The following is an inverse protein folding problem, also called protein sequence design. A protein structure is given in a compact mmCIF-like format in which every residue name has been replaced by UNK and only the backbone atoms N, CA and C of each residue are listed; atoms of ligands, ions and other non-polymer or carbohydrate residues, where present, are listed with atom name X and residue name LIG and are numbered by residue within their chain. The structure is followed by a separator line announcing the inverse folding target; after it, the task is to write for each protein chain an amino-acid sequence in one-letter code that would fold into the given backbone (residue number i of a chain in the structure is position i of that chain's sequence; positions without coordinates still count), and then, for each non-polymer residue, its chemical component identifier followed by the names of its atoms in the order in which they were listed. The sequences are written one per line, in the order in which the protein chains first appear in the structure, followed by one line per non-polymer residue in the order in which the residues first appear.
data_IF_757317622513
#
_entry.id   IF_757317622513
#
_cell.length_a   1.000
_cell.length_b   1.000
_cell.length_c   1.000
_cell.angle_alpha   90.00
_cell.angle_beta   90.00
_cell.angle_gamma   90.00
#
_symmetry.space_group_name_H-M   'P 1'
#
loop_
_entity.id
_entity.type
_entity.pdbx_description
1 polymer ?
#
# COMPACT_ATOMS: atom_id res chain seq x y z
N UNK A 1 0.71 36.59 -33.14
CA UNK A 1 0.62 36.25 -31.73
C UNK A 1 -0.43 34.80 -31.83
N UNK A 2 0.49 33.59 -32.00
CA UNK A 2 -0.39 32.28 -32.35
C UNK A 2 -0.97 31.92 -31.09
N UNK A 3 -2.29 31.93 -30.47
CA UNK A 3 -3.09 31.51 -29.49
C UNK A 3 -2.48 29.91 -29.86
N UNK A 4 -1.81 29.49 -28.52
CA UNK A 4 -1.54 28.34 -28.45
C UNK A 4 -2.80 27.59 -27.90
N UNK A 5 -3.44 26.65 -28.70
CA UNK A 5 -4.50 25.95 -28.31
C UNK A 5 -3.93 25.26 -26.97
N UNK A 6 -4.45 25.52 -25.95
CA UNK A 6 -5.04 24.32 -24.49
C UNK A 6 -5.20 23.15 -24.87
N UNK A 7 -3.94 22.25 -25.34
CA UNK A 7 -4.06 20.59 -25.29
C UNK A 7 -4.66 20.28 -24.17
N UNK A 8 -6.14 20.44 -23.72
CA UNK A 8 -6.86 19.23 -23.12
C UNK A 8 -6.01 18.09 -23.11
N UNK A 9 -5.02 18.34 -22.34
CA UNK A 9 -4.27 17.04 -22.03
C UNK A 9 -5.01 15.81 -21.13
N UNK A 10 -6.07 15.55 -21.86
CA UNK A 10 -6.68 14.33 -21.05
C UNK A 10 -6.09 13.35 -20.12
N UNK A 11 -5.50 13.70 -19.10
CA UNK A 11 -4.91 13.04 -17.99
C UNK A 11 -5.82 12.26 -17.89
N UNK A 12 -5.74 10.67 -17.55
CA UNK A 12 -6.83 9.64 -17.46
C UNK A 12 -6.75 10.03 -15.43
N UNK A 13 -8.39 9.79 -15.00
CA UNK A 13 -8.40 10.33 -14.14
C UNK A 13 -8.01 9.12 -13.08
N UNK A 14 -6.92 9.52 -11.80
CA UNK A 14 -6.49 8.56 -11.09
C UNK A 14 -7.72 8.12 -10.45
N UNK A 15 -7.69 6.94 -9.47
CA UNK A 15 -8.75 6.44 -8.91
C UNK A 15 -7.96 5.47 -7.41
N UNK A 16 -8.79 6.41 -6.66
CA UNK A 16 -8.73 5.97 -5.31
C UNK A 16 -9.68 5.10 -4.93
N UNK A 17 -9.15 4.12 -4.42
CA UNK A 17 -9.67 2.93 -3.62
C UNK A 17 -9.96 3.37 -2.21
N UNK A 18 -10.89 3.23 -1.34
CA UNK A 18 -10.43 3.09 0.60
C UNK A 18 -10.60 1.71 0.43
N UNK A 19 -9.17 0.96 0.94
CA UNK A 19 -9.41 -0.13 1.55
C UNK A 19 -9.01 -0.24 2.83
N UNK A 20 -9.82 0.59 3.97
CA UNK A 20 -9.48 0.58 5.56
C UNK A 20 -9.84 -0.46 6.23
N UNK A 21 -11.16 -1.20 5.57
CA UNK A 21 -11.53 -1.73 6.04
C UNK A 21 -11.59 -3.67 5.56
N UNK A 22 -10.47 -3.65 4.57
CA UNK A 22 -10.50 -4.84 3.93
C UNK A 22 -8.89 -5.57 4.58
N UNK A 23 -9.14 -6.01 5.33
CA UNK A 23 -8.38 -7.44 6.59
C UNK A 23 -6.74 -7.20 6.13
N UNK A 24 -5.84 -6.89 7.32
CA UNK A 24 -4.36 -6.98 7.05
C UNK A 24 -3.81 -7.08 8.20
N UNK A 25 -2.65 -7.84 8.52
CA UNK A 25 -1.98 -8.40 9.52
C UNK A 25 -0.41 -8.52 9.08
N UNK A 26 0.27 -8.14 10.51
CA UNK A 26 1.34 -8.18 10.78
C UNK A 26 2.16 -9.30 11.24
N UNK A 27 3.65 -9.78 10.82
CA UNK A 27 4.18 -10.36 11.68
C UNK A 27 5.53 -10.00 11.44
N UNK A 28 5.63 -10.56 13.61
CA UNK A 28 7.36 -10.06 13.78
C UNK A 28 7.76 -10.90 14.70
N UNK A 29 9.39 -11.38 14.33
CA UNK A 29 10.18 -12.08 14.94
C UNK A 29 11.20 -13.10 13.89
N UNK A 30 11.74 -13.58 14.27
CA UNK A 30 13.35 -14.59 13.76
C UNK A 30 12.84 -15.79 13.10
N UNK A 31 11.67 -16.24 13.79
CA UNK A 31 10.70 -17.02 13.17
C UNK A 31 9.43 -17.20 12.34
N UNK A 32 9.20 -15.84 11.78
CA UNK A 32 8.19 -15.58 10.53
C UNK A 32 8.04 -15.85 9.53
N UNK A 33 9.20 -15.61 8.79
CA UNK A 33 9.48 -16.05 7.81
C UNK A 33 8.94 -17.97 7.73
N UNK A 34 9.59 -18.50 8.49
CA UNK A 34 9.57 -19.93 8.19
C UNK A 34 7.89 -20.27 8.66
N UNK A 35 7.05 -19.54 9.60
CA UNK A 35 5.37 -19.82 9.58
C UNK A 35 4.89 -19.56 8.39
N UNK A 36 5.43 -18.10 8.13
CA UNK A 36 4.31 -17.65 6.93
C UNK A 36 4.29 -18.65 4.86
N UNK A 37 5.84 -19.34 4.81
CA UNK A 37 5.87 -19.81 4.31
C UNK A 37 5.43 -21.48 4.36
N UNK A 38 5.40 -21.50 5.94
CA UNK A 38 4.80 -22.78 5.85
C UNK A 38 2.84 -22.74 5.57
N UNK A 39 2.48 -21.73 5.85
CA UNK A 39 0.66 -21.41 5.78
C UNK A 39 0.94 -20.72 3.87
N UNK A 40 2.10 -21.10 3.25
CA UNK A 40 1.53 -21.46 1.64
C UNK A 40 1.84 -19.38 1.01
N UNK A 41 2.05 -18.44 1.71
CA UNK A 41 2.81 -17.50 1.42
C UNK A 41 3.80 -17.10 0.69
N UNK A 42 4.31 -16.63 -0.54
CA UNK A 42 5.89 -16.35 -1.18
C UNK A 42 6.15 -15.51 -0.48
N UNK A 43 7.45 -15.16 -0.01
CA UNK A 43 7.94 -13.76 0.83
C UNK A 43 8.92 -13.26 -0.24
N UNK A 44 8.85 -12.15 -0.01
CA UNK A 44 10.04 -11.11 -0.27
C UNK A 44 11.64 -11.72 0.22
N UNK A 45 12.88 -11.81 -0.41
CA UNK A 45 13.61 -12.47 -0.03
C UNK A 45 14.68 -10.66 0.49
N UNK A 46 14.18 -9.96 0.30
CA UNK A 46 14.80 -8.27 1.33
C UNK A 46 14.04 -7.56 1.96
N UNK A 47 14.37 -6.79 3.16
CA UNK A 47 13.79 -6.08 3.47
C UNK A 47 13.07 -4.75 2.15
N UNK A 48 12.17 -4.12 2.84
CA UNK A 48 11.82 -3.27 1.90
C UNK A 48 10.94 -3.38 0.52
N UNK A 49 10.78 -4.67 0.36
CA UNK A 49 9.96 -5.62 -0.59
C UNK A 49 8.91 -6.19 -0.46
N UNK A 50 7.79 -6.40 -1.41
CA UNK A 50 6.43 -6.73 -1.16
C UNK A 50 6.62 -7.51 -2.71
N UNK A 51 5.78 -9.00 -2.52
CA UNK A 51 5.60 -9.57 -3.31
C UNK A 51 3.37 -9.85 -3.77
N UNK A 52 3.41 -9.81 -4.84
CA UNK A 52 1.65 -10.35 -5.19
C UNK A 52 1.90 -11.41 -4.89
N UNK A 53 0.28 -12.13 -4.51
CA UNK A 53 0.25 -13.20 -4.29
C UNK A 53 -1.02 -13.94 -5.03
N UNK A 54 -1.11 -15.24 -5.24
CA UNK A 54 -1.93 -16.03 -5.93
C UNK A 54 -3.14 -15.51 -5.98
N UNK A 55 -3.69 -15.49 -5.05
CA UNK A 55 -5.02 -14.50 -4.76
C UNK A 55 -5.47 -13.05 -4.27
N UNK A 56 -4.54 -12.40 -5.20
CA UNK A 56 -4.54 -10.78 -5.36
C UNK A 56 -3.91 -10.00 -4.17
N UNK A 57 -3.60 -10.97 -3.02
CA UNK A 57 -3.43 -10.37 -2.12
C UNK A 57 -1.13 -9.90 -1.78
N UNK A 58 -1.09 -9.40 -0.73
CA UNK A 58 0.11 -9.03 -1.22
C UNK A 58 1.43 -9.12 0.52
N UNK A 59 2.06 -9.80 0.21
CA UNK A 59 3.34 -9.74 1.20
C UNK A 59 4.51 -8.90 1.17
N UNK A 60 4.67 -7.71 1.98
CA UNK A 60 5.47 -6.86 2.34
C UNK A 60 6.57 -6.76 3.22
N UNK A 61 7.52 -7.15 2.94
CA UNK A 61 8.60 -7.50 4.14
C UNK A 61 9.20 -6.08 4.63
N UNK A 62 8.86 -5.62 5.86
CA UNK A 62 8.90 -4.56 5.98
C UNK A 62 10.68 -4.10 6.74
N UNK A 63 11.24 -5.34 7.31
CA UNK A 63 12.17 -5.22 7.99
C UNK A 63 12.83 -6.27 7.95
N UNK A 64 14.22 -7.22 8.44
CA UNK A 64 14.82 -8.38 8.76
C UNK A 64 13.40 -9.28 9.04
N UNK A 65 12.85 -9.08 10.02
CA UNK A 65 11.90 -10.07 11.09
C UNK A 65 10.43 -9.65 11.28
N UNK A 66 9.95 -8.67 9.94
CA UNK A 66 8.77 -8.43 9.77
C UNK A 66 8.12 -8.04 8.68
N UNK A 67 7.14 -8.84 8.57
CA UNK A 67 5.85 -8.64 7.47
C UNK A 67 4.77 -7.96 7.54
N UNK A 68 4.06 -7.95 6.29
CA UNK A 68 2.54 -7.25 6.43
C UNK A 68 2.38 -8.02 5.47
N UNK A 69 0.99 -8.32 5.79
CA UNK A 69 -0.21 -9.30 4.85
C UNK A 69 -0.95 -8.03 4.86
N UNK A 70 -1.37 -7.78 3.00
CA UNK A 70 -2.84 -7.20 2.83
C UNK A 70 -3.33 -8.49 2.12
N UNK A 71 -4.73 -8.23 2.43
CA UNK A 71 -5.90 -8.72 2.20
C UNK A 71 -5.93 -8.73 0.82
N UNK A 72 -7.21 -9.19 -0.23
CA UNK A 72 -7.34 -9.31 -1.48
C UNK A 72 -8.61 -8.26 -1.43
N UNK A 73 -9.09 -8.12 -2.19
CA UNK A 73 -10.59 -7.72 -3.15
C UNK A 73 -11.38 -9.20 -3.21
N UNK A 74 -10.90 -9.55 -3.47
CA UNK A 74 -10.84 -10.77 -4.30
C UNK A 74 -12.37 -12.11 -3.54
N UNK A 75 -11.11 -11.69 -2.49
CA UNK A 75 -12.08 -12.63 -1.60
C UNK A 75 -12.59 -11.85 0.02
N UNK A 76 -12.92 -10.73 -0.28
CA UNK A 76 -12.90 -9.45 0.90
C UNK A 76 -11.68 -9.63 2.07
N UNK A 77 -10.57 -10.50 2.07
CA UNK A 77 -9.35 -10.27 2.57
C UNK A 77 -9.96 -11.33 3.67
N UNK A 78 -10.82 -12.02 3.36
CA UNK A 78 -10.91 -14.16 4.30
C UNK A 78 -9.63 -14.50 4.51
N UNK A 79 -8.90 -14.61 3.67
CA UNK A 79 -7.25 -15.14 3.60
C UNK A 79 -6.70 -15.04 4.65
N UNK A 80 -6.69 -13.29 4.82
CA UNK A 80 -5.80 -12.76 5.57
C UNK A 80 -6.53 -12.72 7.12
N UNK A 81 -7.98 -12.43 7.63
CA UNK A 81 -9.07 -12.50 8.73
C UNK A 81 -8.84 -14.16 9.11
N UNK A 82 -8.97 -14.59 8.57
CA UNK A 82 -8.59 -16.18 8.83
C UNK A 82 -7.16 -16.79 9.23
N UNK A 83 -5.94 -16.05 8.82
CA UNK A 83 -4.57 -16.38 9.18
C UNK A 83 -4.27 -15.80 10.81
N UNK A 84 -5.01 -14.19 10.88
CA UNK A 84 -4.63 -13.74 11.79
C UNK A 84 -5.96 -13.87 13.21
N UNK A 85 -7.06 -14.91 13.06
CA UNK A 85 -7.70 -15.35 13.41
C UNK A 85 -7.28 -17.37 14.34
N UNK A 86 -6.73 -17.59 13.41
CA UNK A 86 -5.58 -18.87 13.39
C UNK A 86 -4.70 -18.92 14.64
N UNK A 87 -3.56 -17.43 14.43
CA UNK A 87 -2.72 -17.18 15.14
C UNK A 87 -2.86 -17.54 16.91
N UNK A 88 -2.12 -18.20 16.95
CA UNK A 88 -1.50 -18.49 18.77
C UNK A 88 -0.25 -18.23 19.02
N UNK A 89 -0.06 -17.87 20.55
CA UNK A 89 0.97 -17.89 21.19
C UNK A 89 1.28 -19.11 21.56
N UNK A 90 2.24 -19.13 20.71
CA UNK A 90 3.31 -20.77 21.07
C UNK A 90 5.31 -19.91 21.65
N UNK A 91 5.74 -20.89 21.59
CA UNK A 91 7.11 -21.13 21.98
C UNK A 91 7.95 -20.44 20.98
N UNK A 92 7.50 -20.20 19.81
CA UNK A 92 7.94 -19.69 18.64
C UNK A 92 8.25 -18.14 18.51
N UNK A 93 9.44 -17.51 18.08
CA UNK A 93 10.06 -16.16 18.01
C UNK A 93 8.94 -15.73 16.44
N UNK A 94 7.45 -15.50 16.41
CA UNK A 94 6.74 -15.36 15.49
C UNK A 94 5.45 -14.70 16.31
N UNK A 95 5.15 -13.15 16.32
CA UNK A 95 4.47 -12.50 17.09
C UNK A 95 3.33 -11.95 16.40
N UNK A 96 2.05 -12.07 16.61
CA UNK A 96 1.00 -11.28 15.79
C UNK A 96 1.17 -9.61 15.36
N UNK A 97 0.75 -9.02 14.68
CA UNK A 97 0.76 -7.41 15.02
C UNK A 97 -0.43 -7.22 14.36
N UNK A 98 -1.55 -7.09 15.03
CA UNK A 98 -2.91 -6.78 14.99
C UNK A 98 -2.75 -5.06 13.61
N UNK A 99 -2.94 -5.14 12.57
CA UNK A 99 -2.64 -3.97 12.03
C UNK A 99 -4.33 -3.38 11.50
N UNK A 100 -5.11 -4.00 11.85
CA UNK A 100 -6.97 -3.59 10.98
C UNK A 100 -6.82 -2.32 11.70
N UNK A 101 -7.20 -2.23 12.95
CA UNK A 101 -7.73 -0.97 14.19
C UNK A 101 -6.13 -0.06 13.81
N UNK A 102 -5.19 -0.20 13.64
CA UNK A 102 -3.83 0.73 13.10
C UNK A 102 -3.70 1.20 12.18
N UNK A 103 -3.82 1.01 11.04
CA UNK A 103 -3.75 1.73 10.02
C UNK A 103 -5.17 1.15 8.95
N UNK A 104 -5.43 2.91 8.56
CA UNK A 104 -6.17 3.30 7.11
C UNK A 104 -5.02 2.42 6.00
N UNK A 105 -5.55 2.22 5.34
CA UNK A 105 -5.11 2.28 3.84
C UNK A 105 -6.40 2.88 2.50
N UNK A 106 -5.31 2.74 1.37
CA UNK A 106 -5.96 3.08 0.02
C UNK A 106 -5.01 2.72 -0.81
N UNK A 107 -5.85 2.51 -1.67
CA UNK A 107 -5.05 2.02 -3.45
C UNK A 107 -5.43 2.95 -4.30
N UNK A 108 -4.33 3.90 -4.55
CA UNK A 108 -4.13 4.66 -5.41
C UNK A 108 -3.22 4.48 -6.92
N UNK A 109 -4.23 4.53 -7.69
CA UNK A 109 -3.82 3.76 -9.21
C UNK A 109 -3.74 4.90 -10.00
N UNK A 110 -2.93 5.21 -11.43
CA UNK A 110 -3.42 6.17 -12.06
C UNK A 110 -1.80 6.41 -13.15
N UNK A 111 -1.93 7.12 -14.13
CA UNK A 111 -0.56 7.58 -14.96
C UNK A 111 0.02 8.35 -13.64
N UNK A 112 -0.31 9.85 -13.39
CA UNK A 112 -0.21 10.59 -12.75
C UNK A 112 0.40 10.64 -11.01
N UNK A 113 0.07 9.40 -10.32
CA UNK A 113 0.43 9.33 -9.19
C UNK A 113 1.38 9.32 -8.36
N UNK A 114 2.68 9.20 -8.99
CA UNK A 114 4.01 9.81 -8.67
C UNK A 114 3.91 11.03 -8.40
N UNK A 115 3.71 11.99 -9.11
CA UNK A 115 3.45 13.24 -9.78
C UNK A 115 2.72 14.06 -8.26
N UNK A 116 1.59 13.06 -7.80
CA UNK A 116 0.20 13.55 -6.71
C UNK A 116 1.12 13.70 -5.20
N UNK A 117 2.08 11.93 -5.16
CA UNK A 117 2.86 11.90 -3.93
C UNK A 117 4.00 12.50 -3.80
N UNK A 118 4.42 13.30 -5.00
CA UNK A 118 5.54 14.00 -4.76
C UNK A 118 5.22 15.88 -3.87
N UNK A 119 3.78 16.01 -4.04
CA UNK A 119 3.51 16.83 -2.64
C UNK A 119 3.34 16.73 -1.69
N UNK A 120 3.26 14.93 -1.27
CA UNK A 120 2.88 14.92 0.05
C UNK A 120 4.45 13.99 0.63
N UNK A 121 5.40 13.69 -0.42
CA UNK A 121 6.08 12.70 0.63
C UNK A 121 7.52 13.16 -0.07
N UNK A 122 8.28 13.02 0.36
CA UNK A 122 10.08 13.19 0.39
C UNK A 122 11.02 12.02 -0.49
N UNK A 123 10.16 11.02 -0.64
CA UNK A 123 10.75 9.81 -1.12
C UNK A 123 10.46 9.91 -2.57
N UNK A 124 11.57 9.23 -3.38
CA UNK A 124 10.91 9.71 -5.45
C UNK A 124 10.58 8.38 -5.33
N UNK A 125 9.20 8.52 -5.36
CA UNK A 125 8.03 7.48 -6.21
C UNK A 125 8.23 7.71 -7.50
N UNK A 126 8.48 8.35 -8.49
CA UNK A 126 8.83 8.12 -9.73
C UNK A 126 9.26 6.74 -10.15
N UNK A 127 8.71 5.99 -11.21
CA UNK A 127 9.10 4.84 -12.08
C UNK A 127 10.71 4.22 -12.28
N UNK A 128 11.70 5.24 -12.04
CA UNK A 128 13.26 5.01 -12.34
C UNK A 128 13.74 4.52 -11.24
N UNK A 129 13.15 4.80 -9.63
CA UNK A 129 13.27 5.21 -8.29
C UNK A 129 12.61 4.03 -7.62
N UNK A 130 11.63 4.08 -7.55
CA UNK A 130 10.64 3.04 -7.10
C UNK A 130 9.52 1.97 -7.77
N UNK A 131 10.42 1.13 -7.96
CA UNK A 131 9.83 0.12 -9.22
C UNK A 131 8.62 -0.94 -8.49
N UNK A 132 7.85 -1.69 -9.28
CA UNK A 132 7.27 -2.60 -8.62
C UNK A 132 7.79 -3.32 -7.95
N UNK A 133 6.68 -3.69 -6.88
CA UNK A 133 7.68 -4.44 -5.40
C UNK A 133 8.24 -3.69 -4.33
N UNK A 134 8.53 -2.28 -4.98
CA UNK A 134 9.70 -1.55 -3.60
C UNK A 134 8.58 -1.49 -2.06
N UNK A 135 8.80 -1.11 -1.56
CA UNK A 135 8.10 -0.78 -0.32
C UNK A 135 8.90 1.02 0.36
N UNK A 136 8.42 1.27 0.83
CA UNK A 136 8.75 2.62 1.14
C UNK A 136 8.71 3.23 2.85
N UNK A 137 8.87 2.89 3.70
CA UNK A 137 8.43 3.72 5.09
C UNK A 137 8.94 5.03 5.51
N UNK A 138 8.28 5.81 5.35
CA UNK A 138 8.48 7.58 4.83
C UNK A 138 7.32 7.77 6.23
N UNK A 139 7.35 9.22 5.73
CA UNK A 139 6.23 10.12 5.58
C UNK A 139 5.57 10.84 4.64
N UNK A 140 4.46 10.76 4.59
CA UNK A 140 3.73 10.97 3.88
C UNK A 140 2.50 11.94 4.52
N UNK A 141 2.13 12.85 3.99
CA UNK A 141 1.42 14.25 4.43
C UNK A 141 1.84 14.39 6.03
N UNK A 142 3.11 14.63 6.48
CA UNK A 142 3.42 14.70 7.85
C UNK A 142 2.92 13.48 8.76
N UNK A 143 2.70 12.54 8.40
CA UNK A 143 2.50 11.31 8.94
C UNK A 143 3.10 10.04 8.48
N UNK A 144 3.31 9.61 9.44
CA UNK A 144 4.08 8.03 9.42
C UNK A 144 3.64 7.38 8.29
N UNK A 145 3.68 6.82 7.26
CA UNK A 145 3.41 5.93 6.30
C UNK A 145 4.09 4.88 5.72
N UNK A 146 3.40 3.87 5.26
CA UNK A 146 3.91 2.56 4.58
C UNK A 146 3.30 2.98 2.46
N UNK A 147 4.59 3.22 2.12
CA UNK A 147 4.14 3.33 0.58
C UNK A 147 4.63 2.05 -0.20
N UNK A 148 3.87 0.97 -0.66
CA UNK A 148 3.87 0.14 -1.59
C UNK A 148 3.69 -0.06 -3.02
N UNK A 149 4.81 -0.42 -3.88
CA UNK A 149 4.25 0.05 -5.12
C UNK A 149 3.74 -1.68 -5.41
N UNK A 150 2.16 -1.76 -5.58
CA UNK A 150 1.62 -2.97 -6.28
C UNK A 150 0.80 -2.68 -7.43
N UNK A 151 1.22 -1.89 -8.55
CA UNK A 151 1.27 -1.49 -9.65
C UNK A 151 2.11 -2.58 -10.81
N UNK A 152 1.76 -1.93 -12.40
CA UNK A 152 3.16 -2.24 -12.72
C UNK A 152 3.40 -1.05 -13.60
N UNK A 153 4.38 -0.81 -14.46
CA UNK A 153 4.89 0.04 -15.45
C UNK A 153 3.87 0.79 -16.06
N UNK A 154 3.09 0.36 -16.74
CA UNK A 154 2.35 0.34 -17.55
C UNK A 154 0.79 1.33 -16.90
N UNK A 155 0.28 0.45 -15.40
CA UNK A 155 -0.60 0.51 -14.66
C UNK A 155 -0.19 0.71 -13.25
N UNK A 156 0.81 2.01 -13.05
CA UNK A 156 1.10 2.52 -11.38
C UNK A 156 0.46 2.12 -10.25
N UNK A 157 0.21 1.94 -9.07
CA UNK A 157 -0.75 1.84 -8.34
C UNK A 157 0.28 1.83 -6.77
N UNK A 158 0.10 2.29 -6.26
CA UNK A 158 0.26 2.31 -4.55
C UNK A 158 -0.30 1.82 -3.23
N UNK A 159 -0.40 1.02 -2.89
CA UNK A 159 -0.54 1.12 -1.48
C UNK A 159 -0.41 2.10 -0.55
N UNK A 160 -0.76 2.89 0.10
CA UNK A 160 -0.49 3.96 1.08
C UNK A 160 -1.92 3.26 2.54
N UNK A 161 -0.58 3.09 3.32
CA UNK A 161 -1.00 2.72 4.97
C UNK A 161 -0.38 3.93 5.52
N UNK A 162 -1.06 4.43 6.71
CA UNK A 162 -1.01 5.20 7.76
C UNK A 162 -2.05 5.36 8.77
N UNK A 163 -1.59 5.88 10.14
CA UNK A 163 -2.34 5.51 11.35
C UNK A 163 -4.14 6.53 11.07
N UNK A 164 -4.51 5.25 11.56
CA UNK A 164 -6.22 5.23 11.34
C UNK A 164 -6.68 6.44 12.04
N UNK A 165 -5.41 6.90 13.13
CA UNK A 165 -6.62 8.11 13.86
C UNK A 165 -6.45 9.28 13.28
N UNK A 166 -5.65 9.59 12.11
CA UNK A 166 -5.33 10.79 11.42
C UNK A 166 -5.92 10.34 9.49
N UNK A 167 -6.81 9.68 9.77
CA UNK A 167 -7.25 9.30 8.45
C UNK A 167 -8.14 10.73 7.72
N UNK A 168 -8.83 10.74 8.16
CA UNK A 168 -9.61 12.45 7.87
C UNK A 168 -9.06 13.44 7.03
N UNK A 169 -7.23 13.57 8.02
CA UNK A 169 -6.22 14.61 7.73
C UNK A 169 -5.82 13.95 6.42
N UNK A 170 -5.03 12.97 6.48
CA UNK A 170 -4.66 12.11 5.33
C UNK A 170 -5.60 12.37 3.97
N UNK A 171 -6.53 11.89 3.67
CA UNK A 171 -7.47 12.08 3.16
C UNK A 171 -7.69 13.42 2.06
N UNK A 172 -8.21 14.15 3.34
CA UNK A 172 -8.52 15.80 2.50
C UNK A 172 -6.61 15.89 1.83
N UNK A 173 -5.60 15.82 2.74
CA UNK A 173 -4.20 16.41 1.82
C UNK A 173 -4.01 15.42 0.61
N UNK A 174 -4.61 14.13 0.40
CA UNK A 174 -4.30 13.41 -0.53
C UNK A 174 -5.36 13.93 -1.46
N UNK A 175 -6.41 14.07 -1.26
CA UNK A 175 -7.96 14.75 -2.43
C UNK A 175 -6.71 16.30 -2.80
N UNK A 176 -6.94 17.29 -1.76
CA UNK A 176 -6.46 17.95 -2.55
C UNK A 176 -4.91 18.32 -3.30
N UNK A 177 -4.05 17.23 -2.92
CA UNK A 177 -3.05 16.94 -3.75
C UNK A 177 -3.34 16.28 -4.88
N UNK A 178 -4.77 15.95 -5.65
CA UNK A 178 -5.57 15.44 -6.59
C UNK A 178 -5.74 16.02 -7.11
N UNK A 179 -6.54 17.38 -6.78
CA UNK A 179 -7.36 18.44 -7.89
C UNK A 179 -6.28 19.02 -8.53
N UNK A 180 -4.93 19.14 -8.38
CA UNK A 180 -4.37 20.00 -9.41
C UNK A 180 -4.55 19.17 -10.90
N UNK A 181 -4.51 17.76 -10.66
CA UNK A 181 -4.00 16.38 -11.73
C UNK A 181 -5.71 16.05 -12.16
N UNK A 182 -6.40 17.03 -12.37
CA UNK A 182 -7.95 16.69 -12.68
C UNK A 182 -8.89 15.41 -11.62
N UNK A 183 -8.22 15.66 -10.55
CA UNK A 183 -9.52 14.79 -9.38
C UNK A 183 -9.28 13.57 -9.33
N UNK A 184 -10.17 12.78 -8.91
CA UNK A 184 -10.20 11.00 -8.57
C UNK A 184 -11.19 11.02 -8.85
N UNK A 185 -11.53 9.43 -9.26
CA UNK A 185 -12.85 8.99 -9.53
C UNK A 185 -12.56 7.65 -7.97
N UNK A 186 -13.13 8.25 -7.04
CA UNK A 186 -13.68 7.47 -6.02
C UNK A 186 -14.82 6.15 -5.90
N UNK A 187 -13.51 4.97 -5.74
CA UNK A 187 -14.93 4.16 -5.89
C UNK A 187 -15.06 3.31 -4.42
N UNK A 188 -16.34 3.67 -3.83
CA UNK A 188 -17.31 2.91 -2.36
C UNK A 188 -16.62 1.80 -2.19
#
# INVERSE_FOLDING_TARGET
MTSLKAHELFTPACQLQDQTDLPRVGFRGTQSAEYLSARGFTLPDAPNRALAQADGGWVARLSQNEYLLLGSPQDEGQRIADEEARWELDHRANYLLPRQDSHACVRLSGGVIAQVMAKLCGVDLSHPAFKPGMVAQTSVARVNGIVIHTGSVEVPAFHILWDRASKEYFEGALVDALEEFGGVDQSV
#
